data_IF_520705563177
#
_entry.id   IF_520705563177
#
_cell.length_a   1.000
_cell.length_b   1.000
_cell.length_c   1.000
_cell.angle_alpha   90.00
_cell.angle_beta   90.00
_cell.angle_gamma   90.00
#
_symmetry.space_group_name_H-M   'P 1'
#
loop_
_entity.id
_entity.type
_entity.pdbx_description
1 polymer ?
#
# COMPACT_ATOMS: atom_id res chain seq x y z
N UNK A 1 -13.39 10.52 11.02
CA UNK A 1 -12.66 11.15 10.00
C UNK A 1 -12.90 11.37 8.56
N UNK A 2 -13.59 9.41 8.18
CA UNK A 2 -14.51 9.52 6.84
C UNK A 2 -15.30 10.11 6.90
N UNK A 3 -16.32 9.66 7.51
CA UNK A 3 -17.80 10.68 7.36
C UNK A 3 -17.53 12.28 7.89
N UNK A 4 -16.86 12.96 8.85
CA UNK A 4 -16.64 14.44 8.73
C UNK A 4 -15.91 14.72 7.13
N UNK A 5 -14.79 13.90 6.54
CA UNK A 5 -14.91 14.38 5.06
C UNK A 5 -15.87 14.50 4.36
N UNK A 6 -16.79 13.74 4.27
CA UNK A 6 -17.99 13.90 3.31
C UNK A 6 -19.43 14.75 3.83
N UNK A 7 -19.29 14.50 4.96
CA UNK A 7 -20.36 15.87 5.51
C UNK A 7 -19.40 17.30 4.64
N UNK A 8 -18.24 17.45 4.38
CA UNK A 8 -17.82 18.71 3.98
C UNK A 8 -17.56 18.76 2.66
N UNK A 9 -17.94 17.63 1.79
CA UNK A 9 -17.35 16.88 0.26
C UNK A 9 -17.29 18.44 -0.98
N UNK A 10 -18.68 18.81 -0.75
CA UNK A 10 -18.78 20.15 -1.56
C UNK A 10 -17.79 21.24 -1.29
N UNK A 11 -16.90 21.52 -0.10
CA UNK A 11 -15.60 22.36 -0.16
C UNK A 11 -14.10 21.42 -1.07
N UNK A 12 -14.43 20.56 -1.80
CA UNK A 12 -13.60 20.20 -2.26
C UNK A 12 -13.89 20.00 -3.91
N UNK A 13 -12.99 19.77 -4.75
CA UNK A 13 -13.11 19.71 -5.97
C UNK A 13 -12.98 18.12 -6.33
N UNK A 14 -12.45 17.57 -5.70
CA UNK A 14 -11.61 16.06 -5.75
C UNK A 14 -11.45 15.81 -4.19
N UNK A 15 -11.81 14.10 -4.09
CA UNK A 15 -11.78 13.41 -3.41
C UNK A 15 -10.34 12.16 -3.15
N UNK A 16 -9.17 12.70 -2.84
CA UNK A 16 -7.94 11.62 -3.08
C UNK A 16 -7.86 10.67 -1.75
N UNK A 17 -8.47 9.47 -1.70
CA UNK A 17 -8.99 8.05 -1.10
C UNK A 17 -7.47 7.65 -1.08
N UNK A 18 -6.75 7.25 -0.19
CA UNK A 18 -5.93 6.54 0.40
C UNK A 18 -5.73 5.30 1.74
N UNK A 19 -7.77 5.58 1.95
CA UNK A 19 -8.05 4.67 3.37
C UNK A 19 -9.09 3.61 2.73
N UNK A 20 -8.06 3.06 1.71
CA UNK A 20 -8.68 1.59 1.93
C UNK A 20 -10.13 1.43 1.36
N UNK A 21 -10.90 0.77 1.23
CA UNK A 21 -12.32 0.57 0.34
C UNK A 21 -13.55 1.56 1.23
N UNK A 22 -13.32 1.79 2.55
CA UNK A 22 -14.11 2.12 3.26
C UNK A 22 -14.78 3.41 2.95
N UNK A 23 -13.96 4.40 2.46
CA UNK A 23 -14.35 5.48 1.66
C UNK A 23 -15.85 5.33 0.75
N UNK A 24 -15.30 4.36 -0.30
CA UNK A 24 -16.34 3.75 -1.06
C UNK A 24 -17.48 3.80 -0.84
N UNK A 25 -18.23 3.82 0.26
CA UNK A 25 -19.55 3.86 0.70
C UNK A 25 -19.87 5.07 0.59
N UNK A 26 -19.34 5.85 0.81
CA UNK A 26 -19.72 7.25 1.00
C UNK A 26 -20.01 8.05 -0.70
N UNK A 27 -19.14 7.48 -1.34
CA UNK A 27 -18.73 8.07 -2.87
C UNK A 27 -20.41 8.28 -3.28
N UNK A 28 -21.32 7.58 -3.50
CA UNK A 28 -22.93 8.02 -3.51
C UNK A 28 -23.61 9.25 -3.15
N UNK A 29 -23.34 9.53 -1.90
CA UNK A 29 -24.00 10.62 -1.04
C UNK A 29 -23.03 12.02 -1.31
N UNK A 30 -22.19 12.41 -2.08
CA UNK A 30 -22.13 13.07 -2.46
C UNK A 30 -21.31 13.25 -4.02
N UNK A 31 -21.45 14.36 -4.76
CA UNK A 31 -21.23 15.09 -6.14
C UNK A 31 -19.92 15.05 -6.92
N UNK A 32 -19.20 14.88 -5.56
CA UNK A 32 -17.35 15.60 -5.67
C UNK A 32 -16.85 14.08 -6.50
N UNK A 33 -16.15 13.73 -7.42
CA UNK A 33 -15.61 12.85 -7.93
C UNK A 33 -14.51 12.28 -6.97
N UNK A 34 -14.29 10.96 -7.07
CA UNK A 34 -13.17 10.36 -6.29
C UNK A 34 -12.04 9.14 -6.79
N UNK A 35 -11.13 9.67 -6.54
CA UNK A 35 -9.98 9.12 -7.02
C UNK A 35 -9.41 7.73 -5.50
N UNK A 36 -10.00 6.98 -5.73
CA UNK A 36 -8.99 5.84 -4.85
C UNK A 36 -7.71 5.33 -5.26
N UNK A 37 -6.86 5.82 -5.14
CA UNK A 37 -5.47 4.74 -4.64
C UNK A 37 -5.33 3.28 -3.99
N UNK A 38 -5.20 2.50 -4.94
CA UNK A 38 -5.27 1.25 -4.30
C UNK A 38 -3.61 0.69 -3.57
N UNK A 39 -3.63 0.24 -2.60
CA UNK A 39 -2.34 -0.21 -1.98
C UNK A 39 -2.33 -1.29 -1.54
N UNK A 40 -2.69 -2.17 -2.81
CA UNK A 40 -2.84 -3.80 -2.99
C UNK A 40 -4.42 -4.24 -1.78
N UNK A 41 -4.83 -5.73 -2.07
CA UNK A 41 -5.73 -5.99 -1.41
C UNK A 41 -5.61 -6.75 0.34
N UNK A 42 -5.64 -6.33 1.05
CA UNK A 42 -5.39 -7.29 2.34
C UNK A 42 -6.70 -8.60 2.68
N UNK A 43 -7.40 -8.68 1.98
CA UNK A 43 -7.86 -9.92 1.37
C UNK A 43 -8.61 -9.62 -0.09
N UNK A 44 -9.26 -11.00 -0.59
CA UNK A 44 -10.16 -11.07 -1.67
C UNK A 44 -11.30 -10.94 -1.12
N UNK A 45 -11.85 -10.59 0.11
CA UNK A 45 -12.80 -9.96 0.52
C UNK A 45 -13.60 -8.55 0.90
N UNK A 46 -12.23 -7.88 0.22
CA UNK A 46 -12.67 -6.44 0.36
C UNK A 46 -12.96 -6.08 -1.56
N UNK A 47 -12.44 -6.97 -2.02
CA UNK A 47 -12.55 -7.03 -4.13
C UNK A 47 -14.72 -6.62 -4.23
N UNK A 48 -15.34 -7.05 -3.72
CA UNK A 48 -16.77 -6.77 -4.03
C UNK A 48 -17.19 -5.35 -4.01
N UNK A 49 -16.24 -4.94 -2.88
CA UNK A 49 -16.90 -3.56 -2.74
C UNK A 49 -15.96 -2.11 -3.82
N UNK A 50 -15.02 -2.67 -3.86
CA UNK A 50 -14.05 -2.18 -4.72
C UNK A 50 -14.99 -1.96 -6.44
N UNK A 51 -15.61 -3.51 -6.77
CA UNK A 51 -16.28 -3.83 -7.76
C UNK A 51 -17.55 -2.81 -8.08
N UNK A 52 -18.25 -3.19 -6.82
CA UNK A 52 -19.64 -2.16 -6.51
C UNK A 52 -19.41 -0.92 -6.86
N UNK A 53 -17.89 -0.46 -6.64
CA UNK A 53 -18.22 1.29 -6.91
C UNK A 53 -17.43 1.71 -8.05
N UNK A 54 -16.80 0.57 -8.80
CA UNK A 54 -15.86 1.01 -9.83
C UNK A 54 -16.57 1.30 -10.67
N UNK A 55 -18.13 1.56 -10.92
CA UNK A 55 -18.61 2.70 -11.68
C UNK A 55 -18.83 3.44 -10.80
N UNK A 56 -18.39 5.03 -11.31
CA UNK A 56 -18.88 6.37 -10.72
C UNK A 56 -17.29 6.62 -9.69
N UNK A 57 -16.86 5.91 -9.86
CA UNK A 57 -15.60 6.14 -8.92
C UNK A 57 -14.00 6.21 -9.87
N UNK A 58 -12.62 6.83 -9.80
CA UNK A 58 -11.73 6.60 -10.22
C UNK A 58 -10.60 5.59 -9.60
N UNK A 59 -9.57 4.43 -9.68
CA UNK A 59 -8.66 4.23 -9.33
C UNK A 59 -7.16 4.14 -9.71
N UNK A 60 -6.69 4.00 -9.22
CA UNK A 60 -5.10 4.11 -10.51
C UNK A 60 -4.52 2.91 -8.31
N UNK A 61 -3.36 2.59 -9.07
CA UNK A 61 -2.89 1.46 -8.46
C UNK A 61 -1.54 1.97 -8.39
N UNK A 62 -0.23 1.38 -7.13
CA UNK A 62 0.63 1.70 -6.94
C UNK A 62 1.66 0.50 -7.61
N UNK A 63 1.16 -0.03 -8.21
CA UNK A 63 2.00 -1.07 -8.71
C UNK A 63 1.24 -1.89 -9.87
N UNK A 64 1.43 -1.87 -11.27
CA UNK A 64 1.06 -3.13 -12.05
C UNK A 64 0.41 -4.38 -11.13
N UNK A 65 1.64 -4.72 -10.21
CA UNK A 65 1.13 -6.16 -9.66
C UNK A 65 0.07 -6.33 -8.43
N UNK A 66 -0.19 -5.19 -8.09
CA UNK A 66 -1.41 -4.91 -7.04
C UNK A 66 -2.82 -4.28 -7.85
N UNK A 67 -3.01 -4.72 -9.18
CA UNK A 67 -4.17 -4.61 -9.93
C UNK A 67 -4.78 -5.65 -9.88
N UNK A 68 -6.21 -6.12 -10.07
CA UNK A 68 -7.06 -7.01 -10.08
C UNK A 68 -7.27 -6.39 -11.47
N UNK A 69 -7.62 -7.69 -12.31
CA UNK A 69 -8.19 -7.76 -13.46
C UNK A 69 -9.94 -7.19 -13.77
N UNK A 70 -10.23 -7.00 -12.34
CA UNK A 70 -11.82 -6.97 -12.78
C UNK A 70 -12.62 -5.24 -12.20
N UNK A 71 -10.97 -4.87 -12.58
CA UNK A 71 -11.51 -3.24 -11.89
C UNK A 71 -10.96 -2.52 -13.14
N UNK A 72 -11.51 -1.05 -13.21
CA UNK A 72 -10.69 -0.63 -14.42
C UNK A 72 -9.95 0.47 -13.58
N UNK A 73 -8.12 0.57 -14.32
CA UNK A 73 -7.52 1.87 -13.82
C UNK A 73 -7.19 3.09 -14.76
N UNK A 74 -7.55 4.11 -14.30
CA UNK A 74 -6.38 5.40 -14.88
C UNK A 74 -5.36 5.18 -15.15
N UNK A 75 -4.66 5.00 -14.24
CA UNK A 75 -3.12 5.17 -14.18
C UNK A 75 -2.35 4.08 -12.90
N UNK A 76 -1.29 3.48 -13.19
CA UNK A 76 -0.59 3.00 -12.34
C UNK A 76 0.61 3.93 -11.75
N UNK A 77 0.73 4.72 -10.63
CA UNK A 77 2.00 5.84 -9.81
C UNK A 77 2.86 4.97 -8.92
N UNK A 78 3.78 4.96 -9.69
CA UNK A 78 4.37 4.03 -8.44
C UNK A 78 5.06 4.99 -6.87
N UNK A 79 5.19 4.53 -6.19
CA UNK A 79 5.17 5.16 -5.25
C UNK A 79 6.76 5.84 -5.66
N UNK A 80 7.17 7.29 -4.69
CA UNK A 80 8.70 7.41 -4.83
C UNK A 80 9.30 7.67 -3.11
N UNK A 81 10.20 8.04 -3.53
CA UNK A 81 11.01 8.19 -1.95
C UNK A 81 11.77 9.66 -2.41
N UNK A 82 11.72 10.64 -1.13
CA UNK A 82 12.83 11.52 -1.35
C UNK A 82 14.41 11.39 -1.05
N UNK A 83 15.32 11.54 -2.44
CA UNK A 83 16.28 10.90 -2.54
C UNK A 83 16.91 11.96 -1.80
N UNK A 84 16.59 12.99 -0.93
CA UNK A 84 17.73 13.84 -0.12
C UNK A 84 17.89 12.74 0.95
N UNK A 85 16.96 12.13 1.35
CA UNK A 85 16.86 11.27 2.92
C UNK A 85 17.62 10.32 2.84
N UNK A 86 18.13 9.85 1.54
CA UNK A 86 19.07 8.50 1.06
C UNK A 86 20.07 9.16 -0.10
N UNK A 87 21.30 8.72 1.08
CA UNK A 87 22.22 8.89 -0.12
C UNK A 87 22.89 7.31 -0.75
N UNK A 88 22.80 7.78 -2.24
CA UNK A 88 23.54 6.17 -2.60
C UNK A 88 24.55 6.07 -2.21
N UNK A 89 25.09 4.96 -1.57
CA UNK A 89 26.75 4.21 -1.44
C UNK A 89 26.67 2.82 -2.39
N UNK A 90 27.74 3.40 -3.36
CA UNK A 90 28.26 2.83 -4.17
C UNK A 90 29.17 1.44 -3.68
N UNK A 91 29.86 1.45 -2.21
CA UNK A 91 30.34 0.33 -1.99
C UNK A 91 29.89 -0.33 -0.75
N UNK A 92 28.84 -0.83 -1.16
CA UNK A 92 27.91 -1.46 0.14
C UNK A 92 29.04 -2.32 1.19
N UNK A 93 28.71 -2.57 2.56
CA UNK A 93 29.75 -3.98 2.95
C UNK A 93 28.79 -5.33 2.91
N UNK A 94 29.64 -5.82 3.80
CA UNK A 94 29.38 -7.46 3.53
C UNK A 94 28.40 -7.70 4.49
N UNK A 95 27.30 -7.46 4.61
CA UNK A 95 26.40 -8.15 4.78
C UNK A 95 24.72 -7.75 4.48
N UNK A 96 23.78 -8.42 4.63
CA UNK A 96 22.51 -8.34 4.23
C UNK A 96 21.90 -7.37 5.23
N UNK A 97 20.61 -6.88 4.10
CA UNK A 97 19.29 -6.12 5.42
C UNK A 97 17.99 -6.77 5.09
N UNK A 98 18.10 -6.71 6.27
CA UNK A 98 16.23 -7.27 6.33
C UNK A 98 15.34 -5.55 6.27
N UNK A 99 14.65 -5.05 6.07
CA UNK A 99 14.21 -3.79 6.40
C UNK A 99 12.57 -3.81 6.33
N UNK A 100 11.75 -3.82 7.51
CA UNK A 100 10.57 -4.20 7.03
C UNK A 100 9.67 -4.63 8.68
N UNK A 101 8.34 -4.53 8.68
CA UNK A 101 7.63 -5.23 10.06
C UNK A 101 8.03 -6.61 10.31
N UNK A 102 8.54 -7.30 11.38
CA UNK A 102 8.73 -8.64 11.64
C UNK A 102 7.00 -8.79 12.09
N UNK A 103 6.87 -10.07 10.89
CA UNK A 103 5.45 -10.67 10.55
C UNK A 103 5.88 -11.40 9.63
N UNK A 104 4.80 -12.58 9.72
CA UNK A 104 4.89 -13.88 8.70
C UNK A 104 4.83 -13.17 7.25
N UNK A 105 3.96 -12.51 6.70
CA UNK A 105 3.49 -11.83 5.69
C UNK A 105 4.93 -11.10 5.17
N UNK A 106 5.82 -10.98 5.73
CA UNK A 106 6.76 -9.99 5.01
C UNK A 106 8.23 -10.43 5.09
N UNK A 107 8.11 -11.64 5.57
CA UNK A 107 9.16 -13.15 5.04
C UNK A 107 10.43 -12.86 6.22
N UNK A 108 10.78 -12.88 7.04
CA UNK A 108 11.92 -12.00 7.95
C UNK A 108 12.61 -13.46 7.99
N UNK A 109 11.74 -15.03 8.40
CA UNK A 109 12.33 -16.06 8.35
C UNK A 109 13.25 -16.63 7.49
N UNK A 110 12.52 -16.31 6.24
CA UNK A 110 13.30 -16.27 4.79
C UNK A 110 14.56 -15.56 4.63
N UNK A 111 14.35 -14.09 4.92
CA UNK A 111 16.28 -13.65 5.33
C UNK A 111 16.78 -14.57 5.99
N UNK A 112 16.32 -14.37 7.13
CA UNK A 112 17.05 -15.40 7.92
C UNK A 112 17.42 -16.73 7.95
N UNK A 113 16.85 -17.65 6.97
CA UNK A 113 17.47 -18.63 6.23
C UNK A 113 18.21 -18.51 5.68
N UNK A 114 17.93 -17.61 4.53
CA UNK A 114 19.20 -17.06 3.57
C UNK A 114 20.37 -17.03 3.76
N UNK A 115 20.32 -15.73 5.20
CA UNK A 115 21.80 -15.72 5.79
C UNK A 115 22.50 -16.27 5.95
N UNK A 116 22.05 -17.46 6.71
CA UNK A 116 22.43 -18.80 7.74
C UNK A 116 23.02 -19.60 6.91
N UNK A 117 21.97 -19.96 5.51
CA UNK A 117 23.20 -20.73 4.36
C UNK A 117 24.27 -20.31 3.48
N UNK A 118 24.13 -18.67 3.47
CA UNK A 118 25.23 -18.42 2.91
C UNK A 118 26.43 -17.83 3.62
N UNK A 119 26.08 -18.14 4.99
CA UNK A 119 27.20 -17.79 6.31
C UNK A 119 26.94 -15.67 6.17
N UNK A 120 26.43 -15.26 5.67
CA UNK A 120 26.26 -14.03 5.69
C UNK A 120 25.52 -13.41 6.61
N UNK A 121 26.40 -12.05 7.46
CA UNK A 121 25.59 -11.27 8.57
C UNK A 121 24.50 -10.61 7.99
N UNK A 122 23.36 -10.93 8.70
CA UNK A 122 21.98 -10.19 8.55
C UNK A 122 21.80 -8.90 9.48
N UNK A 123 21.25 -7.65 9.05
CA UNK A 123 20.94 -6.71 10.21
C UNK A 123 19.66 -6.94 9.84
N UNK A 124 18.48 -6.66 10.51
CA UNK A 124 16.93 -7.19 10.55
C UNK A 124 16.60 -5.51 11.41
N UNK A 125 16.06 -4.33 10.93
CA UNK A 125 15.77 -3.67 11.05
C UNK A 125 14.34 -3.29 10.93
N UNK A 126 13.15 -3.04 11.94
CA UNK A 126 12.04 -2.30 11.65
C UNK A 126 11.24 -2.95 13.03
N UNK A 127 9.96 -2.65 13.15
CA UNK A 127 8.78 -2.99 14.48
C UNK A 127 8.85 -4.33 14.54
N UNK A 128 8.36 -4.71 16.14
CA UNK A 128 7.89 -6.30 15.82
C UNK A 128 6.18 -5.83 15.50
N UNK A 129 5.89 -6.20 14.58
CA UNK A 129 4.52 -6.47 14.73
C UNK A 129 3.20 -7.65 15.12
N UNK A 130 3.84 -8.98 14.83
CA UNK A 130 3.72 -10.00 15.50
C UNK A 130 4.76 -10.20 16.34
N UNK A 131 4.00 -10.32 18.16
CA UNK A 131 5.33 -10.64 18.99
C UNK A 131 5.70 -12.63 19.02
N UNK A 132 4.82 -13.17 19.20
CA UNK A 132 4.34 -14.69 18.57
C UNK A 132 5.05 -15.45 17.27
N UNK A 133 5.68 -14.60 16.18
CA UNK A 133 6.28 -14.69 15.41
C UNK A 133 7.89 -14.67 15.62
#
# INVERSE_FOLDING_TARGET
>A
HIAYLFEQANRFDLIHNNYDFMPLSYSRMVNIPMLTTIHGFSSSKILPIYREYNRGNYYVSISNADRNSDLDYLATVYHGIDLNEFALVEQPGDYLLYFGRIHPDKGTADAIEIARRYGIKLYIAGIIQDKDY
#
